data_IF_074309660969
#
_entry.id   IF_074309660969
#
_cell.length_a   1.000
_cell.length_b   1.000
_cell.length_c   1.000
_cell.angle_alpha   90.00
_cell.angle_beta   90.00
_cell.angle_gamma   90.00
#
_symmetry.space_group_name_H-M   'P 1'
#
loop_
_entity.id
_entity.type
_entity.pdbx_description
1 polymer ?
#
# COMPACT_ATOMS: atom_id res chain seq x y z
N UNK A 1 1.64 12.27 7.92
CA UNK A 1 1.13 13.31 8.11
C UNK A 1 -0.02 13.72 6.84
N UNK A 2 -1.00 14.74 8.10
CA UNK A 2 -2.31 14.74 7.27
C UNK A 2 -2.24 16.67 7.00
N UNK A 3 -1.52 17.15 5.73
CA UNK A 3 -1.99 18.53 5.68
C UNK A 3 -3.76 18.60 4.68
N UNK A 4 -3.66 19.31 4.70
CA UNK A 4 -5.44 19.66 4.65
C UNK A 4 -5.50 19.08 3.07
N UNK A 5 -6.42 18.85 2.72
CA UNK A 5 -6.87 18.37 1.24
C UNK A 5 -6.02 17.43 0.76
N UNK A 6 -5.02 16.86 1.72
CA UNK A 6 -4.05 15.74 0.87
C UNK A 6 -4.08 14.26 1.16
N UNK A 7 -5.03 13.59 -0.19
CA UNK A 7 -5.08 12.27 -0.02
C UNK A 7 -4.21 11.46 -0.16
N UNK A 8 -2.82 11.73 0.07
CA UNK A 8 -1.56 10.52 -0.80
C UNK A 8 -0.65 10.73 -0.25
N UNK A 9 -0.66 11.21 1.24
CA UNK A 9 0.21 11.96 1.83
C UNK A 9 1.08 10.59 2.99
N UNK A 10 0.06 9.79 2.88
CA UNK A 10 -0.15 8.65 4.18
C UNK A 10 0.60 7.33 3.70
N UNK A 11 0.74 6.78 5.03
CA UNK A 11 1.33 5.47 4.62
C UNK A 11 0.90 4.19 3.71
N UNK A 12 -0.25 4.42 3.25
CA UNK A 12 -1.08 3.89 1.87
C UNK A 12 -0.24 4.10 0.36
N UNK A 13 0.23 5.38 0.42
CA UNK A 13 1.05 5.20 -0.57
C UNK A 13 2.08 4.44 -1.57
N UNK A 14 2.50 3.81 -0.85
CA UNK A 14 3.06 3.18 -1.84
C UNK A 14 2.71 1.96 -2.38
N UNK A 15 1.36 1.31 -1.28
CA UNK A 15 0.74 0.47 -2.02
C UNK A 15 0.13 0.86 -3.08
N UNK A 16 -0.47 1.89 -3.10
CA UNK A 16 -0.76 2.76 -4.57
C UNK A 16 -0.22 2.43 -5.69
N UNK A 17 1.27 3.17 -5.07
CA UNK A 17 2.16 3.53 -6.51
C UNK A 17 2.28 1.97 -6.96
N UNK A 18 2.86 0.53 -5.91
CA UNK A 18 2.91 -0.53 -6.80
C UNK A 18 1.65 -1.00 -7.37
N UNK A 19 0.55 -1.00 -7.03
CA UNK A 19 -0.96 -1.13 -7.82
C UNK A 19 -0.66 -0.31 -8.79
N UNK A 20 -0.52 0.65 -9.41
CA UNK A 20 -0.85 1.72 -10.27
C UNK A 20 0.78 1.13 -11.26
N UNK A 21 1.77 0.96 -10.96
CA UNK A 21 2.71 0.50 -11.09
C UNK A 21 2.24 -1.13 -12.01
N UNK A 22 1.76 -1.35 -11.67
CA UNK A 22 1.49 -3.37 -11.92
C UNK A 22 0.35 -3.11 -12.94
N UNK A 23 -0.93 -2.34 -12.50
CA UNK A 23 -1.92 -1.93 -13.50
C UNK A 23 -1.69 -1.82 -14.71
N UNK A 24 -0.71 -0.63 -14.41
CA UNK A 24 -0.12 -0.06 -15.90
C UNK A 24 0.64 -1.40 -16.85
N UNK A 25 1.15 -2.09 -16.73
CA UNK A 25 2.42 -3.43 -17.07
C UNK A 25 1.27 -3.90 -17.70
N UNK A 26 -0.26 -4.22 -16.87
CA UNK A 26 -1.10 -5.04 -17.68
C UNK A 26 -1.46 -4.58 -18.69
N UNK A 27 -2.24 -3.44 -18.56
CA UNK A 27 -2.51 -2.39 -19.54
C UNK A 27 -1.45 -2.50 -20.74
N UNK A 28 -0.38 -2.15 -20.49
CA UNK A 28 0.72 -2.19 -21.88
C UNK A 28 0.35 -3.54 -22.20
N UNK A 29 0.53 -4.95 -21.59
CA UNK A 29 0.56 -6.41 -22.10
C UNK A 29 -0.75 -6.34 -22.91
N UNK A 30 -2.11 -5.71 -23.33
CA UNK A 30 -2.76 -5.39 -23.51
C UNK A 30 -2.89 -4.36 -24.83
N UNK A 31 -2.64 -3.29 -24.41
CA UNK A 31 -2.11 -2.33 -25.80
C UNK A 31 -0.70 -1.92 -25.95
N UNK A 32 -0.05 -2.10 -26.73
CA UNK A 32 0.79 -1.94 -27.82
C UNK A 32 1.55 -1.20 -26.80
N UNK A 33 2.87 -0.82 -25.94
CA UNK A 33 3.49 0.21 -26.19
C UNK A 33 4.33 1.40 -26.76
N UNK A 34 4.09 0.53 -27.91
CA UNK A 34 4.63 1.70 -29.63
C UNK A 34 3.78 2.17 -29.81
N UNK A 35 2.26 2.11 -29.30
CA UNK A 35 0.88 3.40 -29.22
C UNK A 35 1.70 4.48 -28.21
N UNK A 36 1.75 4.76 -27.68
CA UNK A 36 2.54 5.55 -26.81
C UNK A 36 4.21 6.59 -27.76
N UNK A 37 4.47 6.14 -28.91
CA UNK A 37 5.17 7.04 -29.81
C UNK A 37 4.07 7.41 -30.90
N UNK A 38 2.98 7.62 -31.28
CA UNK A 38 1.93 7.58 -32.13
C UNK A 38 1.29 9.40 -31.89
N UNK A 39 1.33 9.61 -32.91
CA UNK A 39 0.86 11.20 -33.09
C UNK A 39 -0.61 11.04 -32.20
N UNK A 40 -1.63 9.83 -32.32
CA UNK A 40 -2.80 10.46 -31.61
C UNK A 40 -2.54 9.92 -29.88
N UNK A 41 -2.11 11.31 -29.41
CA UNK A 41 -1.98 10.85 -28.14
C UNK A 41 -3.09 10.85 -27.29
N UNK A 42 -4.30 11.76 -27.62
CA UNK A 42 -5.64 11.65 -26.68
C UNK A 42 -6.53 10.54 -27.03
N UNK A 43 -6.24 9.48 -27.73
CA UNK A 43 -6.83 8.23 -28.28
C UNK A 43 -5.79 7.30 -27.52
N UNK A 44 -4.78 7.24 -27.19
CA UNK A 44 -3.99 6.31 -26.47
C UNK A 44 -4.00 6.95 -25.17
N UNK A 45 -4.46 7.96 -24.51
CA UNK A 45 -4.48 8.00 -23.40
C UNK A 45 -6.13 7.60 -22.70
N UNK A 46 -7.50 7.58 -23.48
CA UNK A 46 -8.67 7.04 -23.67
C UNK A 46 -8.39 5.69 -23.17
N UNK A 47 -7.52 4.71 -23.71
CA UNK A 47 -7.07 3.77 -24.14
C UNK A 47 -6.67 2.77 -23.19
N UNK A 48 -5.54 3.93 -22.77
CA UNK A 48 -4.54 3.49 -21.40
C UNK A 48 -5.70 3.23 -20.19
N UNK A 49 -5.97 4.53 -19.89
CA UNK A 49 -7.67 4.94 -18.87
C UNK A 49 -8.14 3.52 -18.77
N UNK A 50 -8.67 3.26 -19.78
CA UNK A 50 -9.70 2.49 -19.49
C UNK A 50 -8.97 0.99 -19.25
N UNK A 51 -7.86 1.17 -20.04
CA UNK A 51 -7.36 -0.72 -19.41
C UNK A 51 -6.54 -1.01 -17.99
N UNK A 52 -5.99 0.62 -17.53
CA UNK A 52 -5.97 0.50 -16.33
C UNK A 52 -6.98 0.25 -15.20
N UNK A 53 -7.96 1.40 -15.43
CA UNK A 53 -9.00 1.21 -14.63
C UNK A 53 -9.76 -0.14 -14.56
N UNK A 54 -9.79 -0.69 -15.71
CA UNK A 54 -10.49 -2.45 -15.74
C UNK A 54 -9.74 -3.09 -14.89
N UNK A 55 -8.08 -2.87 -14.90
CA UNK A 55 -7.35 -3.76 -14.26
C UNK A 55 -7.23 -3.18 -12.56
N UNK A 56 -7.33 -2.37 -12.56
CA UNK A 56 -8.14 -1.87 -10.59
C UNK A 56 -8.96 -2.04 -10.25
N UNK A 57 -10.14 -2.44 -11.04
CA UNK A 57 -11.64 -2.93 -10.57
C UNK A 57 -11.23 -4.48 -10.41
N UNK A 58 -10.40 -5.05 -11.13
CA UNK A 58 -9.92 -6.54 -10.74
C UNK A 58 -9.19 -7.09 -9.90
N UNK A 59 -8.53 -6.17 -9.45
CA UNK A 59 -7.64 -6.36 -8.12
C UNK A 59 -8.63 -6.65 -6.71
N UNK A 60 -8.32 -7.93 -6.42
CA UNK A 60 -9.09 -7.99 -5.23
C UNK A 60 -8.61 -7.50 -4.03
N UNK A 61 -8.26 -8.34 -2.66
CA UNK A 61 -7.68 -7.79 -1.75
C UNK A 61 -6.70 -6.80 -1.46
N UNK A 62 -6.01 -6.59 -2.60
CA UNK A 62 -4.83 -5.67 -2.50
C UNK A 62 -5.20 -4.38 -2.70
N UNK A 63 -6.41 -3.99 -3.58
CA UNK A 63 -7.29 -3.00 -3.64
C UNK A 63 -7.53 -2.66 -2.64
N UNK A 64 -8.80 -3.38 -1.30
CA UNK A 64 -9.51 -3.06 -0.64
C UNK A 64 -8.92 -2.95 0.50
N UNK A 65 -7.65 -2.90 0.85
CA UNK A 65 -6.37 -2.46 1.82
C UNK A 65 -6.81 -0.88 2.01
N UNK A 66 -6.35 -0.39 3.26
CA UNK A 66 -6.77 0.74 3.50
C UNK A 66 -5.67 1.63 3.09
N UNK A 67 -6.15 3.06 2.08
CA UNK A 67 -4.65 3.82 1.24
C UNK A 67 -4.84 4.86 1.90
N UNK A 68 -5.63 5.35 2.89
CA UNK A 68 -5.35 6.42 3.85
C UNK A 68 -6.72 6.39 5.03
N UNK A 69 -6.00 7.58 6.19
CA UNK A 69 -6.98 7.24 6.72
C UNK A 69 -8.46 8.35 6.96
N UNK A 70 -8.38 8.56 5.99
CA UNK A 70 -9.97 8.81 5.33
C UNK A 70 -11.07 8.14 5.02
N UNK A 71 -10.44 6.69 4.90
CA UNK A 71 -11.24 5.68 4.88
C UNK A 71 -11.28 4.83 3.42
N UNK A 72 -10.68 5.97 2.47
CA UNK A 72 -10.25 5.15 1.00
C UNK A 72 -9.26 4.26 0.61
N UNK A 73 -9.45 3.29 0.33
CA UNK A 73 -8.95 2.15 -0.44
C UNK A 73 -8.30 2.65 -1.13
N UNK A 74 -7.03 1.55 -1.49
CA UNK A 74 -5.61 2.14 -2.34
C UNK A 74 -6.29 1.94 -3.72
N UNK A 75 -7.09 0.89 -3.92
CA UNK A 75 -7.82 0.89 -5.18
C UNK A 75 -8.88 2.40 -5.34
N UNK A 76 -9.66 2.85 -4.75
CA UNK A 76 -10.25 4.30 -4.82
C UNK A 76 -9.06 5.27 -5.18
N UNK A 77 -8.07 5.52 -4.22
CA UNK A 77 -7.08 6.34 -4.24
C UNK A 77 -6.27 6.25 -5.95
N UNK A 78 -6.36 5.25 -6.46
CA UNK A 78 -5.47 4.55 -7.59
C UNK A 78 -6.71 5.24 -8.42
N UNK A 79 -8.02 4.62 -8.98
CA UNK A 79 -8.67 5.11 -9.88
C UNK A 79 -8.83 6.35 -9.87
N UNK A 80 -8.98 7.18 -8.44
CA UNK A 80 -8.98 8.73 -8.91
C UNK A 80 -7.58 9.19 -9.54
N UNK A 81 -6.49 8.79 -9.48
CA UNK A 81 -5.14 9.14 -10.32
C UNK A 81 -5.54 9.31 -11.75
N UNK A 82 -5.69 7.81 -12.25
CA UNK A 82 -6.01 7.59 -13.40
C UNK A 82 -6.85 8.29 -14.15
N UNK A 83 -8.18 8.73 -13.45
CA UNK A 83 -8.78 9.84 -13.80
C UNK A 83 -8.70 11.21 -13.67
N UNK A 84 -7.46 11.78 -13.07
CA UNK A 84 -6.88 12.67 -12.93
C UNK A 84 -6.06 12.49 -13.93
N UNK A 85 -5.68 11.72 -14.50
CA UNK A 85 -4.31 11.92 -16.00
C UNK A 85 -5.36 12.36 -16.86
N UNK A 86 -6.14 11.64 -16.91
CA UNK A 86 -7.02 11.80 -17.99
C UNK A 86 -7.50 13.34 -18.10
N UNK A 87 -7.86 13.94 -17.03
CA UNK A 87 -7.67 15.50 -16.98
C UNK A 87 -6.86 16.36 -16.96
N UNK A 88 -5.61 15.54 -17.11
CA UNK A 88 -3.93 16.21 -17.34
C UNK A 88 -3.33 15.47 -18.56
N UNK A 89 -4.29 15.97 -19.56
CA UNK A 89 -3.29 15.33 -20.44
C UNK A 89 -1.69 15.69 -21.04
N UNK A 90 -0.85 17.08 -20.42
CA UNK A 90 0.30 17.41 -20.59
C UNK A 90 0.84 16.31 -19.49
N UNK A 91 0.65 15.62 -18.62
CA UNK A 91 1.28 15.10 -18.39
C UNK A 91 1.68 13.71 -18.74
N UNK A 92 0.57 13.45 -19.54
CA UNK A 92 0.27 11.77 -19.96
C UNK A 92 1.43 12.14 -21.18
N UNK A 93 1.58 13.13 -21.87
CA UNK A 93 2.41 14.07 -23.08
C UNK A 93 3.59 13.88 -22.42
N UNK A 94 4.30 14.26 -21.03
CA UNK A 94 5.06 13.75 -20.85
C UNK A 94 5.93 12.90 -20.16
N UNK A 95 5.33 11.64 -20.23
CA UNK A 95 5.24 10.55 -20.40
C UNK A 95 5.84 9.74 -21.53
N UNK A 96 5.13 10.11 -22.50
CA UNK A 96 5.35 9.96 -23.78
C UNK A 96 6.35 10.73 -24.38
N UNK A 97 6.38 11.50 -24.28
CA UNK A 97 8.20 12.11 -24.25
C UNK A 97 9.24 11.32 -23.21
N UNK A 98 8.67 10.91 -22.38
CA UNK A 98 10.51 9.98 -21.78
C UNK A 98 10.24 8.84 -22.43
N UNK A 99 8.84 8.19 -22.90
CA UNK A 99 9.60 6.90 -23.39
C UNK A 99 10.11 6.93 -24.74
N UNK A 100 9.24 8.06 -25.39
CA UNK A 100 10.33 8.54 -26.84
C UNK A 100 11.69 8.55 -26.47
N UNK A 101 12.33 9.11 -25.68
CA UNK A 101 13.80 9.16 -25.43
C UNK A 101 14.14 8.09 -25.52
N UNK A 102 13.72 7.30 -23.92
CA UNK A 102 14.43 5.96 -23.59
C UNK A 102 14.57 5.16 -25.02
N UNK A 103 13.28 5.39 -25.81
CA UNK A 103 13.34 4.27 -26.87
C UNK A 103 14.13 4.74 -28.31
N UNK A 104 14.72 5.71 -28.62
CA UNK A 104 15.92 6.55 -29.42
C UNK A 104 16.57 5.88 -28.47
N UNK A 105 17.12 6.13 -27.32
CA UNK A 105 18.39 5.21 -26.96
C UNK A 105 18.64 3.85 -27.40
N UNK A 106 17.83 3.30 -26.56
CA UNK A 106 17.61 1.48 -26.65
C UNK A 106 16.52 0.44 -27.41
N UNK A 107 15.89 1.40 -28.16
CA UNK A 107 15.25 1.07 -29.31
C UNK A 107 13.80 0.39 -28.58
N UNK A 108 13.21 -0.66 -29.15
CA UNK A 108 12.02 -1.13 -28.45
C UNK A 108 12.26 -1.91 -26.96
N UNK A 109 12.66 -1.13 -25.96
CA UNK A 109 13.38 -1.32 -24.55
C UNK A 109 12.51 -2.55 -23.82
N UNK A 110 11.06 -2.36 -24.27
CA UNK A 110 10.01 -3.12 -23.32
C UNK A 110 10.09 -4.43 -24.19
N UNK A 111 10.47 -4.82 -25.35
CA UNK A 111 10.47 -6.29 -25.27
C UNK A 111 11.91 -7.16 -25.15
N UNK A 112 12.68 -6.24 -24.15
CA UNK A 112 13.97 -6.61 -24.24
C UNK A 112 14.08 -7.24 -22.45
N UNK A 113 14.44 -8.03 -21.86
CA UNK A 113 14.98 -8.47 -20.89
C UNK A 113 14.74 -7.35 -19.47
N UNK A 114 13.83 -7.00 -18.42
CA UNK A 114 13.76 -5.84 -17.29
C UNK A 114 13.40 -5.11 -18.11
N UNK A 115 12.69 -4.81 -19.49
CA UNK A 115 11.65 -3.54 -19.94
C UNK A 115 10.93 -3.47 -19.08
N UNK A 116 10.30 -4.24 -18.54
CA UNK A 116 8.79 -3.99 -17.51
C UNK A 116 9.18 -3.33 -16.44
N UNK A 117 10.26 -3.68 -16.17
CA UNK A 117 11.26 -2.70 -14.95
C UNK A 117 11.17 -1.35 -14.96
N UNK A 118 11.48 -0.93 -16.43
CA UNK A 118 11.64 0.43 -16.93
C UNK A 118 10.78 1.21 -17.15
N UNK A 119 9.55 0.71 -18.10
CA UNK A 119 8.28 0.95 -18.05
C UNK A 119 7.43 1.57 -16.72
N UNK A 120 7.01 0.10 -16.13
CA UNK A 120 7.08 0.56 -14.61
C UNK A 120 7.63 1.43 -13.65
N UNK A 121 8.86 1.77 -13.94
CA UNK A 121 9.40 3.08 -13.47
C UNK A 121 9.20 4.15 -13.65
N UNK A 122 8.77 4.32 -14.98
CA UNK A 122 8.05 5.68 -15.83
C UNK A 122 7.22 5.66 -15.44
N UNK A 123 6.14 4.69 -15.18
CA UNK A 123 4.72 5.18 -15.23
C UNK A 123 4.08 5.49 -13.26
N UNK A 124 5.50 5.14 -12.54
CA UNK A 124 5.61 5.38 -11.25
C UNK A 124 6.11 6.71 -10.72
N UNK A 125 6.78 6.85 -12.05
CA UNK A 125 7.58 8.41 -11.66
C UNK A 125 6.41 9.19 -12.22
N UNK A 126 5.82 8.97 -13.18
CA UNK A 126 4.36 10.13 -13.54
C UNK A 126 3.37 10.42 -12.50
N UNK A 127 2.70 8.76 -12.06
CA UNK A 127 2.03 9.23 -11.15
C UNK A 127 2.20 9.23 -9.79
N UNK A 128 3.72 9.62 -9.43
CA UNK A 128 4.46 10.32 -8.22
C UNK A 128 4.39 11.87 -7.97
N UNK A 129 4.37 12.17 -9.67
CA UNK A 129 4.37 14.10 -10.08
C UNK A 129 2.67 14.13 -10.18
N UNK A 130 2.14 13.69 -10.50
CA UNK A 130 0.43 13.95 -11.11
C UNK A 130 0.06 13.98 -9.89
N UNK A 131 0.05 12.85 -8.67
CA UNK A 131 0.16 13.01 -6.89
C UNK A 131 0.71 14.38 -6.36
N UNK A 132 1.80 14.25 -6.77
CA UNK A 132 1.62 15.77 -5.98
C UNK A 132 1.14 16.81 -6.44
N UNK A 133 0.97 16.91 -7.96
CA UNK A 133 0.57 17.89 -8.39
C UNK A 133 -1.00 18.31 -7.67
N UNK A 134 -2.04 16.76 -7.58
CA UNK A 134 -3.24 16.68 -6.97
C UNK A 134 -3.44 17.41 -5.60
N UNK A 135 -2.17 16.92 -4.75
CA UNK A 135 -1.93 17.08 -3.32
C UNK A 135 -2.25 18.83 -3.13
N UNK A 136 -1.01 19.08 -4.13
CA UNK A 136 -0.76 20.98 -4.48
C UNK A 136 -1.74 21.42 -4.15
N UNK A 137 -2.54 21.25 -5.30
CA UNK A 137 -3.92 21.90 -5.96
C UNK A 137 -5.03 21.96 -4.88
N UNK A 138 -5.23 20.54 -4.19
CA UNK A 138 -6.27 20.09 -2.72
C UNK A 138 -5.94 20.93 -2.01
N UNK A 139 -4.49 20.92 -1.57
CA UNK A 139 -4.13 21.93 -0.48
C UNK A 139 -4.18 23.47 -0.71
N UNK A 140 -4.27 24.40 -1.90
CA UNK A 140 -4.50 25.39 -2.52
C UNK A 140 -5.65 25.56 -2.34
N UNK A 141 -6.91 24.25 -2.34
CA UNK A 141 -8.20 24.74 -2.42
C UNK A 141 -8.59 24.81 -0.85
N UNK A 142 -7.81 24.02 0.27
CA UNK A 142 -8.44 23.85 1.71
C UNK A 142 -7.55 25.06 2.06
N UNK A 143 -6.87 25.24 1.75
CA UNK A 143 -5.95 26.49 2.75
C UNK A 143 -6.24 27.62 1.96
N UNK A 144 -6.58 27.98 0.91
CA UNK A 144 -6.13 29.82 -0.02
C UNK A 144 -5.03 29.84 0.44
N UNK A 145 -4.32 28.92 0.01
CA UNK A 145 -2.60 29.33 0.03
C UNK A 145 -1.78 28.78 -0.91
N UNK A 146 -1.23 29.68 -1.78
CA UNK A 146 -0.16 29.27 -2.51
C UNK A 146 0.62 27.88 -2.42
N UNK A 147 0.50 26.75 -3.08
CA UNK A 147 1.80 25.61 -2.88
C UNK A 147 1.94 24.91 -3.89
N UNK A 148 3.17 24.31 -4.50
CA UNK A 148 3.35 24.27 -5.43
C UNK A 148 3.72 22.03 -5.55
N UNK A 149 3.56 21.67 -6.26
CA UNK A 149 4.23 20.32 -6.58
C UNK A 149 5.14 19.77 -5.59
N UNK A 150 6.04 20.96 -6.07
CA UNK A 150 7.41 20.90 -5.28
C UNK A 150 7.94 21.42 -4.07
N UNK A 151 6.90 22.09 -3.35
CA UNK A 151 6.37 22.27 -2.19
C UNK A 151 5.79 21.55 -1.26
N UNK A 152 4.93 20.62 -2.00
CA UNK A 152 4.13 19.32 -1.33
C UNK A 152 5.18 18.13 -1.53
N UNK A 153 6.10 17.98 -2.23
CA UNK A 153 7.18 17.17 -2.58
C UNK A 153 8.34 17.21 -1.38
N UNK A 154 8.08 18.68 -0.92
CA UNK A 154 9.50 18.80 0.68
C UNK A 154 8.43 18.68 1.42
N UNK A 155 7.17 18.25 1.46
CA UNK A 155 6.36 18.42 2.65
C UNK A 155 6.22 16.69 3.11
N UNK A 156 6.45 15.98 2.21
CA UNK A 156 6.21 14.50 2.41
C UNK A 156 7.94 14.42 2.52
N UNK A 157 9.23 14.76 1.93
CA UNK A 157 10.14 14.56 2.19
C UNK A 157 10.73 14.63 3.62
N UNK A 158 9.99 16.00 4.62
CA UNK A 158 10.46 16.05 5.30
C UNK A 158 9.85 15.23 6.78
N UNK A 159 8.37 14.84 6.28
CA UNK A 159 7.91 14.15 7.28
C UNK A 159 8.51 12.42 7.12
N UNK A 160 8.86 12.34 6.61
CA UNK A 160 9.96 11.03 6.14
C UNK A 160 11.23 11.04 7.02
N UNK A 161 11.93 12.47 6.82
CA UNK A 161 12.97 12.63 7.59
C UNK A 161 12.81 12.73 9.20
N UNK A 162 11.54 13.50 9.33
CA UNK A 162 11.05 13.25 10.81
C UNK A 162 10.70 11.73 11.72
N UNK A 163 9.98 11.01 10.80
CA UNK A 163 9.90 9.73 11.25
C UNK A 163 10.92 8.81 11.36
N UNK A 164 11.98 8.89 10.49
CA UNK A 164 13.43 8.49 10.40
C UNK A 164 14.07 8.79 11.88
N UNK A 165 14.43 10.17 12.39
CA UNK A 165 14.71 10.35 13.45
C UNK A 165 14.36 10.29 14.45
N UNK A 166 12.93 10.32 14.59
CA UNK A 166 12.22 9.39 15.64
C UNK A 166 12.49 8.27 16.10
N UNK A 167 12.51 7.44 14.88
CA UNK A 167 12.39 5.85 14.93
C UNK A 167 14.35 5.66 15.34
N UNK A 168 15.72 6.81 15.17
CA UNK A 168 16.84 6.89 15.75
C UNK A 168 16.86 7.42 17.18
N UNK A 169 16.09 8.32 18.03
CA UNK A 169 15.94 8.89 18.97
C UNK A 169 15.49 7.83 19.90
N UNK A 170 14.42 7.02 19.65
CA UNK A 170 13.57 5.67 20.17
C UNK A 170 14.38 5.10 20.24
N UNK A 171 15.42 4.48 19.40
CA UNK A 171 16.35 3.35 19.41
C UNK A 171 17.90 3.73 19.69
N UNK A 172 17.89 5.10 20.54
CA UNK A 172 19.01 5.96 20.58
C UNK A 172 20.50 5.00 21.16
N UNK A 173 20.60 3.52 21.99
CA UNK A 173 21.05 3.23 22.37
C UNK A 173 22.27 2.33 21.58
N UNK A 174 21.16 1.48 20.35
CA UNK A 174 21.26 0.80 19.46
C UNK A 174 22.45 2.02 18.25
N UNK A 175 21.87 3.12 18.25
CA UNK A 175 22.08 3.95 17.17
C UNK A 175 22.96 5.71 17.54
N UNK A 176 23.74 5.38 18.88
CA UNK A 176 24.43 6.31 19.47
C UNK A 176 25.39 7.03 18.63
N UNK A 177 25.95 6.35 18.06
CA UNK A 177 27.09 7.37 16.74
C UNK A 177 26.52 8.30 15.86
N UNK A 178 24.93 7.83 15.27
CA UNK A 178 24.09 8.32 14.24
C UNK A 178 23.28 9.50 14.94
N UNK A 179 23.01 9.13 16.37
CA UNK A 179 21.94 10.44 16.92
C UNK A 179 23.10 11.24 17.30
N UNK A 180 24.44 10.81 17.87
CA UNK A 180 25.35 11.89 18.43
C UNK A 180 25.57 12.85 16.84
N UNK A 181 26.04 12.37 15.50
CA UNK A 181 25.73 13.20 14.34
C UNK A 181 24.62 13.92 14.60
N UNK A 182 23.52 13.65 14.67
CA UNK A 182 22.10 14.70 14.37
C UNK A 182 22.08 15.55 15.40
N UNK A 183 22.84 15.10 16.80
CA UNK A 183 22.52 15.89 17.52
C UNK A 183 24.11 17.05 17.67
N UNK A 184 25.08 16.79 16.66
CA UNK A 184 26.21 17.35 16.39
C UNK A 184 27.48 17.63 18.18
N UNK A 185 26.89 16.04 19.07
CA UNK A 185 27.76 16.04 20.04
C UNK A 185 27.74 14.55 20.26
N UNK A 186 28.69 14.13 21.02
CA UNK A 186 28.50 12.51 21.42
C UNK A 186 27.27 12.42 22.34
N UNK A 187 26.81 10.92 22.66
CA UNK A 187 25.99 10.79 23.35
C UNK A 187 26.11 9.59 24.36
N UNK A 188 26.68 9.75 25.39
CA UNK A 188 27.54 9.21 26.23
C UNK A 188 25.88 8.68 27.29
N UNK A 189 25.30 9.48 27.37
CA UNK A 189 23.77 8.78 28.26
C UNK A 189 22.57 9.79 27.57
N UNK A 190 21.16 9.13 27.77
CA UNK A 190 20.16 9.15 26.95
C UNK A 190 20.12 11.01 26.53
N UNK A 191 19.95 11.72 25.49
CA UNK A 191 19.84 12.76 25.12
C UNK A 191 18.69 13.26 25.89
N UNK A 192 18.26 14.45 26.13
CA UNK A 192 16.96 15.58 26.50
C UNK A 192 16.49 15.74 25.55
N UNK A 193 17.15 15.80 24.04
CA UNK A 193 16.05 16.14 22.94
C UNK A 193 15.01 14.53 22.81
N UNK A 194 15.87 13.57 22.79
CA UNK A 194 14.67 12.12 22.74
C UNK A 194 13.78 12.20 23.69
N UNK A 195 13.63 12.74 24.67
CA UNK A 195 12.16 13.05 25.42
C UNK A 195 11.56 13.97 25.34
N UNK A 196 12.08 15.17 24.35
CA UNK A 196 11.64 16.35 24.18
C UNK A 196 10.80 15.96 22.93
N UNK A 197 11.37 15.37 21.73
CA UNK A 197 10.25 15.37 20.47
C UNK A 197 9.07 14.38 20.72
N UNK A 198 8.29 15.24 20.56
CA UNK A 198 6.88 14.44 20.73
C UNK A 198 5.71 14.28 19.40
N UNK A 199 6.46 15.64 18.56
CA UNK A 199 6.02 16.02 17.38
C UNK A 199 7.01 16.32 16.45
N UNK A 200 6.24 16.51 15.30
CA UNK A 200 7.45 17.24 13.88
C UNK A 200 7.51 18.65 14.11
N UNK A 201 6.61 19.04 14.82
CA UNK A 201 6.37 20.40 15.09
C UNK A 201 7.80 20.58 16.03
N UNK A 202 8.43 19.75 17.11
CA UNK A 202 9.70 19.46 18.09
C UNK A 202 10.93 18.99 16.92
N UNK A 203 10.57 18.93 15.87
CA UNK A 203 12.26 18.62 15.26
C UNK A 203 12.17 19.73 14.99
N UNK A 204 14.05 19.77 15.08
CA UNK A 204 14.68 21.02 14.67
C UNK A 204 15.17 20.48 13.19
N UNK A 205 15.63 21.68 12.10
CA UNK A 205 15.49 22.20 10.93
C UNK A 205 17.24 21.22 10.67
N UNK A 206 18.37 21.75 11.78
CA UNK A 206 19.43 21.50 11.64
C UNK A 206 19.49 19.66 12.20
N UNK A 207 18.82 19.28 13.00
CA UNK A 207 18.74 17.67 12.99
C UNK A 207 18.29 17.46 11.65
N UNK A 208 17.59 17.75 10.98
CA UNK A 208 17.20 17.16 9.30
C UNK A 208 18.31 17.47 8.72
N UNK A 209 19.13 18.46 8.71
CA UNK A 209 20.09 18.87 7.68
C UNK A 209 21.26 17.46 8.05
N UNK A 210 21.58 17.62 9.61
CA UNK A 210 22.73 16.89 10.17
C UNK A 210 22.46 15.07 9.97
N UNK A 211 21.01 14.53 9.70
CA UNK A 211 20.58 13.42 10.04
C UNK A 211 20.76 13.07 8.27
N UNK A 212 20.51 14.05 6.80
CA UNK A 212 20.96 14.10 5.62
C UNK A 212 22.04 13.84 5.54
N UNK A 213 22.87 14.68 6.46
CA UNK A 213 24.46 14.00 6.00
C UNK A 213 24.87 12.84 6.78
N UNK A 214 24.53 13.05 7.63
CA UNK A 214 25.03 11.45 8.66
C UNK A 214 24.71 9.98 7.97
N UNK A 215 23.47 10.09 6.95
CA UNK A 215 23.47 8.96 6.18
C UNK A 215 24.56 8.32 5.05
N UNK A 216 25.13 9.20 4.88
CA UNK A 216 26.47 9.08 4.48
C UNK A 216 27.62 7.83 4.87
N UNK A 217 27.61 8.47 6.23
CA UNK A 217 28.59 7.84 6.35
C UNK A 217 27.79 6.30 7.42
N UNK A 218 26.76 6.35 7.40
CA UNK A 218 25.83 5.18 8.37
C UNK A 218 25.26 3.96 7.59
N UNK A 219 24.51 5.20 5.84
CA UNK A 219 23.69 4.23 5.49
C UNK A 219 24.22 4.04 3.97
N UNK A 220 25.71 4.42 3.60
CA UNK A 220 27.06 4.28 2.14
C UNK A 220 26.07 5.12 1.41
N UNK A 221 25.13 6.20 1.27
CA UNK A 221 24.62 7.03 0.65
C UNK A 221 24.14 8.32 0.67
N UNK A 222 24.14 9.54 0.37
CA UNK A 222 23.73 11.17 0.42
C UNK A 222 22.44 11.19 1.22
N UNK A 223 21.90 11.44 1.94
CA UNK A 223 20.66 12.26 1.71
C UNK A 223 19.87 12.90 1.28
N UNK A 224 19.09 13.29 1.74
CA UNK A 224 17.87 14.27 0.26
C UNK A 224 18.71 15.72 0.38
N UNK A 225 19.12 16.11 1.26
CA UNK A 225 18.79 17.30 1.52
C UNK A 225 20.82 17.58 1.96
N UNK A 226 21.96 16.58 1.59
CA UNK A 226 23.32 16.80 1.66
C UNK A 226 23.57 17.74 0.30
N UNK A 227 24.71 18.15 0.68
CA UNK A 227 25.08 19.00 -0.30
C UNK A 227 25.25 18.62 -1.81
N UNK A 228 25.74 17.48 -2.18
CA UNK A 228 26.10 16.52 -3.13
C UNK A 228 24.43 16.24 -3.83
N UNK A 229 23.28 16.33 -3.60
CA UNK A 229 22.18 16.04 -3.63
C UNK A 229 21.93 17.50 -4.67
N UNK A 230 21.45 17.04 -5.84
CA UNK A 230 20.78 18.01 -6.35
C UNK A 230 19.07 18.44 -6.28
N UNK A 231 18.76 17.45 -5.86
CA UNK A 231 17.20 17.94 -4.78
C UNK A 231 17.20 18.69 -4.19
N UNK A 232 16.28 19.86 -3.52
CA UNK A 232 15.72 20.58 -3.00
C UNK A 232 16.83 21.38 -2.30
N UNK A 233 18.02 21.71 -3.72
CA UNK A 233 19.14 23.30 -3.86
C UNK A 233 18.43 24.31 -2.62
N UNK A 234 17.30 24.52 -2.73
CA UNK A 234 16.78 25.65 -1.99
C UNK A 234 16.23 25.66 -0.73
N UNK A 235 16.09 24.30 -0.09
CA UNK A 235 15.92 24.48 1.24
C UNK A 235 17.35 23.51 2.06
N UNK A 236 18.25 23.10 1.12
CA UNK A 236 19.62 23.42 2.23
C UNK A 236 20.25 24.05 2.77
N UNK A 237 20.15 25.26 2.22
CA UNK A 237 20.88 26.61 2.63
C UNK A 237 19.67 27.51 3.44
N UNK A 238 18.60 26.78 3.59
CA UNK A 238 17.57 27.62 4.29
C UNK A 238 16.91 27.03 5.44
N UNK A 239 17.44 26.70 6.49
CA UNK A 239 16.98 25.88 7.74
C UNK A 239 15.99 27.04 8.28
N UNK A 240 15.47 27.98 8.15
CA UNK A 240 14.10 28.76 8.66
C UNK A 240 13.27 28.19 7.62
N UNK A 241 13.34 27.89 6.53
CA UNK A 241 12.46 27.27 5.63
C UNK A 241 11.86 25.92 6.16
N UNK A 242 13.02 25.05 6.42
CA UNK A 242 12.50 23.95 7.31
C UNK A 242 12.09 24.12 7.70
N UNK A 243 12.60 24.57 9.09
CA UNK A 243 11.78 24.91 10.05
C UNK A 243 10.05 25.25 10.18
N UNK A 244 9.77 26.00 9.21
CA UNK A 244 8.93 26.59 8.72
C UNK A 244 7.58 25.79 8.52
N UNK A 245 7.94 24.85 7.40
CA UNK A 245 7.59 23.91 7.03
C UNK A 245 7.46 22.68 8.44
N UNK A 246 8.13 21.97 9.22
CA UNK A 246 7.88 21.29 10.09
C UNK A 246 7.24 21.91 10.92
N UNK A 247 6.74 22.94 11.80
CA UNK A 247 5.96 23.74 12.05
C UNK A 247 4.70 23.88 11.60
N UNK A 248 4.67 24.27 10.62
CA UNK A 248 3.39 23.85 9.91
C UNK A 248 2.41 22.60 9.91
N UNK A 249 3.54 21.36 9.49
CA UNK A 249 2.97 20.36 9.64
C UNK A 249 2.38 19.37 10.59
N UNK A 250 3.11 20.34 12.00
CA UNK A 250 2.90 19.36 13.26
C UNK A 250 1.26 20.93 13.88
N UNK A 251 1.45 21.77 13.37
CA UNK A 251 0.32 22.64 12.96
C UNK A 251 -1.36 21.72 12.98
N UNK A 252 -0.82 20.86 11.72
CA UNK A 252 -2.10 20.11 11.12
C UNK A 252 -1.94 18.63 11.73
N UNK A 253 -0.65 18.55 12.44
CA UNK A 253 -0.66 17.17 12.72
C UNK A 253 -1.73 17.35 14.50
N UNK A 254 -1.82 18.23 14.97
CA UNK A 254 -2.47 18.79 16.08
C UNK A 254 -4.17 18.62 15.45
N UNK A 255 -4.05 19.91 14.79
CA UNK A 255 -5.61 19.99 14.69
C UNK A 255 -6.40 18.50 14.17
N UNK A 256 -5.93 17.56 13.07
CA UNK A 256 -6.05 16.38 13.25
C UNK A 256 -6.15 15.02 14.02
N UNK A 257 -5.51 15.60 15.05
CA UNK A 257 -5.26 14.46 16.21
C UNK A 257 -6.32 14.91 17.40
N UNK A 258 -6.93 16.23 16.90
CA UNK A 258 -7.78 16.13 17.65
C UNK A 258 -9.39 15.63 16.96
N UNK A 259 -8.98 14.37 16.22
CA UNK A 259 -9.80 13.58 15.79
C UNK A 259 -11.41 13.22 16.76
N UNK A 260 -12.20 13.25 15.69
CA UNK A 260 -13.49 13.02 16.30
C UNK A 260 -13.57 11.87 17.14
N UNK A 261 -13.02 11.61 17.81
CA UNK A 261 -12.98 9.87 18.74
C UNK A 261 -14.98 10.27 19.25
N UNK A 262 -15.46 11.25 19.29
CA UNK A 262 -16.67 11.22 19.40
C UNK A 262 -17.54 10.73 18.83
N UNK A 263 -17.28 10.52 17.44
CA UNK A 263 -18.44 9.62 16.80
C UNK A 263 -18.58 8.26 17.16
N UNK A 264 -17.91 7.57 18.12
CA UNK A 264 -18.45 6.63 18.56
C UNK A 264 -19.23 6.82 19.86
N UNK A 265 -18.83 8.09 20.22
CA UNK A 265 -20.16 8.59 21.70
C UNK A 265 -21.47 8.91 20.33
N UNK A 266 -21.34 9.22 19.37
CA UNK A 266 -22.26 9.81 17.85
C UNK A 266 -23.19 8.51 18.14
N UNK A 267 -22.30 7.34 18.06
CA UNK A 267 -23.41 6.08 17.23
C UNK A 267 -24.02 5.49 18.72
N UNK A 268 -23.10 5.65 19.75
CA UNK A 268 -24.03 5.08 21.17
C UNK A 268 -25.41 5.95 21.60
N UNK A 269 -25.08 7.41 20.90
CA UNK A 269 -26.31 8.29 21.43
C UNK A 269 -27.42 8.28 20.43
N UNK A 270 -26.33 7.47 19.19
CA UNK A 270 -27.86 7.46 17.92
C UNK A 270 -28.36 5.44 18.41
N UNK A 271 -28.15 5.36 18.66
CA UNK A 271 -28.44 4.15 19.30
C UNK A 271 -29.64 4.49 20.76
N UNK A 272 -29.72 4.37 21.26
CA UNK A 272 -30.09 4.93 22.87
C UNK A 272 -31.35 6.24 22.46
N UNK A 273 -30.97 6.99 21.10
CA UNK A 273 -32.43 8.00 20.27
C UNK A 273 -33.23 7.38 19.47
N UNK A 274 -32.58 5.96 18.91
CA UNK A 274 -33.37 5.07 18.38
C UNK A 274 -34.59 3.87 19.35
N UNK A 275 -33.91 3.83 20.22
CA UNK A 275 -34.44 2.69 21.71
C UNK A 275 -35.49 3.25 22.16
N UNK A 276 -35.32 5.14 22.75
CA UNK A 276 -35.91 6.15 23.23
C UNK A 276 -37.17 6.27 22.47
N UNK A 277 -37.05 6.15 21.17
CA UNK A 277 -37.66 6.72 19.92
C UNK A 277 -38.46 5.09 19.88
N UNK A 278 -38.39 4.25 20.19
CA UNK A 278 -39.51 2.97 19.75
C UNK A 278 -40.10 2.46 21.03
N UNK A 279 -39.55 2.40 22.18
CA UNK A 279 -39.84 3.02 23.23
C UNK A 279 -41.65 4.06 23.73
N UNK A 280 -41.27 5.00 22.86
CA UNK A 280 -41.93 6.18 23.11
C UNK A 280 -42.83 5.88 22.27
N UNK A 281 -42.79 5.07 21.37
CA UNK A 281 -44.14 4.72 19.97
C UNK A 281 -44.45 3.90 20.44
N UNK A 282 -44.00 2.16 21.06
CA UNK A 282 -44.52 1.33 21.94
C UNK A 282 -45.63 2.09 22.62
N UNK A 283 -45.06 3.14 23.58
CA UNK A 283 -45.99 3.79 24.83
C UNK A 283 -46.80 4.04 24.47
N UNK A 284 -47.02 5.22 23.36
CA UNK A 284 -48.11 5.86 22.62
C UNK A 284 -48.94 4.49 21.82
N UNK A 285 -48.60 3.57 21.54
CA UNK A 285 -49.84 2.20 20.66
C UNK A 285 -49.96 1.80 22.18
N UNK A 286 -49.88 1.28 23.48
CA UNK A 286 -50.15 0.92 24.39
C UNK A 286 -50.57 1.65 25.40
N UNK A 287 -50.63 3.16 25.13
CA UNK A 287 -50.96 4.29 26.28
C UNK A 287 -52.14 4.85 25.13
N UNK A 288 -53.59 3.67 25.49
CA UNK A 288 -54.81 3.94 25.01
C UNK A 288 -55.32 5.45 25.48
N UNK A 289 -55.14 6.78 24.72
CA UNK A 289 -55.43 7.66 25.25
C UNK A 289 -57.20 7.91 25.57
N UNK A 290 -57.48 8.62 26.44
CA UNK A 290 -58.75 8.36 26.73
C UNK A 290 -59.31 9.74 25.97
N UNK A 291 -60.50 9.09 25.41
CA UNK A 291 -61.25 10.03 24.70
C UNK A 291 -61.61 9.68 23.41
N UNK A 292 -62.27 10.36 22.29
CA UNK A 292 -62.50 10.27 20.83
C UNK A 292 -61.71 10.72 20.34
N UNK A 293 -60.82 10.17 19.30
CA UNK A 293 -59.73 10.85 18.51
C UNK A 293 -60.32 11.84 17.97
N UNK A 294 -59.26 13.06 18.81
CA UNK A 294 -59.03 14.59 18.10
C UNK A 294 -58.13 15.24 17.30
N UNK A 295 -58.55 15.57 16.11
CA UNK A 295 -57.10 16.12 15.29
C UNK A 295 -57.55 17.43 16.01
N UNK A 296 -56.24 18.55 16.22
CA UNK A 296 -56.23 19.53 16.67
C UNK A 296 -55.62 20.70 15.35
N UNK A 297 -56.01 21.62 14.94
CA UNK A 297 -55.71 22.07 13.25
C UNK A 297 -54.46 23.13 13.51
N UNK A 298 -53.76 22.91 12.52
CA UNK A 298 -53.14 21.36 12.12
C UNK A 298 -51.86 22.00 11.70
N UNK A 299 -50.78 20.49 11.95
CA UNK A 299 -49.95 20.34 11.02
C UNK A 299 -49.66 19.41 10.15
N UNK A 300 -49.99 19.49 8.60
CA UNK A 300 -49.64 18.88 7.43
C UNK A 300 -50.67 17.44 7.29
N UNK A 301 -51.37 17.41 6.64
CA UNK A 301 -52.15 16.38 6.07
C UNK A 301 -51.39 16.00 5.09
N UNK A 302 -51.44 14.88 5.47
CA UNK A 302 -51.96 13.39 4.72
C UNK A 302 -51.21 13.26 3.05
N UNK A 303 -50.38 12.38 2.78
CA UNK A 303 -50.22 11.30 1.77
C UNK A 303 -51.05 9.99 2.14
N UNK A 304 -51.91 9.40 1.12
CA UNK A 304 -52.92 7.97 1.30
C UNK A 304 -52.01 7.51 1.47
N UNK A 305 -52.44 6.22 1.80
CA UNK A 305 -52.00 4.78 1.99
C UNK A 305 -51.96 4.04 0.86
N UNK A 306 -51.34 2.71 0.88
CA UNK A 306 -51.90 1.75 -0.10
C UNK A 306 -51.27 0.24 0.00
N UNK A 307 -51.43 -0.69 1.28
CA UNK A 307 -51.58 -2.21 1.29
C UNK A 307 -50.01 -3.37 0.81
N UNK A 308 -50.06 -4.13 1.66
CA UNK A 308 -50.05 -5.43 2.04
C UNK A 308 -48.86 -6.25 1.11
N UNK A 309 -48.29 -7.34 1.51
CA UNK A 309 -48.61 -8.06 3.11
C UNK A 309 -47.60 -9.39 2.83
N UNK A 310 -47.39 -9.95 4.15
CA UNK A 310 -47.20 -11.43 4.41
C UNK A 310 -46.05 -12.41 4.51
N UNK A 311 -45.39 -12.62 5.31
CA UNK A 311 -44.95 -13.73 5.97
C UNK A 311 -44.04 -15.27 4.78
N UNK A 312 -43.05 -15.70 6.03
CA UNK A 312 -42.77 -17.00 5.91
C UNK A 312 -41.27 -17.25 5.88
N UNK A 313 -39.79 -17.72 6.55
CA UNK A 313 -39.62 -19.15 7.34
C UNK A 313 -38.87 -19.90 6.41
N UNK A 314 -38.31 -20.40 7.41
CA UNK A 314 -36.92 -21.50 7.19
C UNK A 314 -36.60 -22.02 6.13
N UNK A 315 -35.10 -22.14 6.85
CA UNK A 315 -33.78 -23.15 6.24
C UNK A 315 -33.91 -23.97 5.14
N UNK A 316 -32.84 -24.48 4.73
CA UNK A 316 -32.45 -26.04 4.81
C UNK A 316 -30.70 -26.26 3.86
N UNK A 317 -30.04 -26.60 4.41
CA UNK A 317 -28.32 -27.08 3.75
C UNK A 317 -28.73 -28.03 3.13
N UNK A 318 -28.16 -28.02 1.54
CA UNK A 318 -27.14 -29.67 1.57
C UNK A 318 -25.69 -29.42 0.90
N UNK A 319 -25.37 -30.53 0.09
CA UNK A 319 -24.69 -31.36 0.87
C UNK A 319 -23.38 -31.62 0.45
N UNK A 320 -22.50 -32.95 1.64
CA UNK A 320 -21.37 -33.16 1.59
C UNK A 320 -21.31 -34.28 0.06
N UNK A 321 -19.81 -34.73 -0.64
CA UNK A 321 -19.63 -35.59 -0.54
C UNK A 321 -17.98 -35.30 -1.37
N UNK A 322 -16.88 -35.89 -0.91
CA UNK A 322 -15.30 -36.68 -1.35
C UNK A 322 -14.39 -36.81 -0.02
N UNK A 323 -14.70 -37.91 0.31
CA UNK A 323 -13.72 -38.41 1.34
C UNK A 323 -12.07 -39.19 0.55
N UNK A 324 -11.29 -37.98 0.23
CA UNK A 324 -10.02 -38.34 0.25
C UNK A 324 -9.35 -37.20 1.29
N UNK A 325 -8.88 -37.36 2.35
CA UNK A 325 -7.54 -37.02 2.98
C UNK A 325 -8.10 -35.65 4.60
N UNK A 326 -9.04 -36.11 4.64
CA UNK A 326 -9.30 -35.39 5.70
C UNK A 326 -8.24 -35.34 7.01
N UNK A 327 -7.87 -36.14 7.30
CA UNK A 327 -6.96 -35.92 8.37
C UNK A 327 -5.53 -35.49 8.07
N UNK A 328 -5.38 -35.74 6.44
CA UNK A 328 -3.98 -34.90 6.25
C UNK A 328 -4.24 -33.44 6.34
N UNK A 329 -5.85 -33.42 5.75
CA UNK A 329 -6.26 -31.84 5.43
C UNK A 329 -6.04 -31.45 7.05
N UNK A 330 -6.56 -31.71 8.04
CA UNK A 330 -7.15 -31.62 9.02
C UNK A 330 -5.11 -31.19 9.91
N UNK A 331 -4.32 -32.22 9.38
CA UNK A 331 -3.38 -31.59 9.84
C UNK A 331 -2.26 -30.91 9.18
N UNK A 332 -2.23 -30.25 8.03
CA UNK A 332 -1.89 -29.17 7.06
C UNK A 332 -2.60 -28.12 7.33
N UNK A 333 -3.87 -28.03 7.68
CA UNK A 333 -4.44 -26.65 8.31
C UNK A 333 -3.86 -26.38 9.53
N UNK A 334 -3.85 -27.26 10.34
CA UNK A 334 -3.22 -27.19 12.22
C UNK A 334 -1.87 -26.60 11.52
N UNK A 335 -0.68 -27.19 10.86
CA UNK A 335 0.52 -26.62 10.62
C UNK A 335 0.71 -24.67 10.33
N UNK A 336 -0.36 -24.51 9.60
CA UNK A 336 -0.46 -23.62 8.37
C UNK A 336 -0.70 -22.46 9.36
N UNK A 337 -1.83 -22.90 10.56
CA UNK A 337 -2.49 -21.86 11.67
C UNK A 337 -1.48 -21.59 12.51
N UNK A 338 -0.45 -22.48 12.89
CA UNK A 338 0.61 -22.18 13.89
C UNK A 338 1.51 -21.34 13.38
N UNK A 339 1.81 -21.07 11.80
CA UNK A 339 2.86 -20.23 10.92
C UNK A 339 2.08 -18.99 10.61
N UNK A 340 0.63 -18.58 10.86
CA UNK A 340 -0.09 -17.24 10.78
C UNK A 340 -0.33 -17.60 9.35
N UNK A 341 -0.65 -18.37 8.52
CA UNK A 341 -0.80 -18.80 7.32
C UNK A 341 -2.23 -19.11 7.03
N UNK A 342 -2.98 -19.49 6.12
CA UNK A 342 -4.19 -19.52 5.55
C UNK A 342 -4.39 -21.51 6.00
N UNK A 343 -5.51 -21.46 6.64
CA UNK A 343 -5.79 -23.69 6.56
C UNK A 343 -5.15 -24.44 5.64
N UNK A 344 -6.09 -23.41 4.56
CA UNK A 344 -5.65 -23.93 3.03
C UNK A 344 -4.49 -23.85 1.93
N UNK A 345 -3.53 -22.58 2.58
CA UNK A 345 -2.69 -22.59 2.10
C UNK A 345 -1.67 -23.21 1.32
N UNK A 346 -1.49 -24.78 2.02
CA UNK A 346 -0.77 -25.54 1.23
C UNK A 346 -1.58 -26.30 -0.07
N UNK A 347 -2.83 -26.41 0.22
CA UNK A 347 -3.41 -27.20 -1.07
C UNK A 347 -3.34 -25.97 -2.28
N UNK A 348 -3.91 -24.88 -1.97
CA UNK A 348 -4.05 -23.72 -3.13
C UNK A 348 -2.70 -23.82 -3.62
N UNK A 349 -1.52 -23.82 -2.72
CA UNK A 349 -0.29 -23.69 -3.59
C UNK A 349 0.82 -24.64 -4.07
N UNK A 350 -0.25 -25.96 -3.91
CA UNK A 350 0.15 -27.50 -4.49
C UNK A 350 -0.52 -27.59 -6.01
N UNK A 351 -1.93 -26.74 -5.85
CA UNK A 351 -2.84 -26.31 -6.87
C UNK A 351 -2.26 -25.99 -8.39
N UNK A 352 -1.56 -24.56 -7.50
CA UNK A 352 -0.90 -23.62 -8.55
C UNK A 352 0.74 -23.92 -9.47
N UNK A 353 1.02 -24.85 -8.72
CA UNK A 353 2.07 -25.68 -9.37
C UNK A 353 2.30 -25.64 -10.72
N UNK A 354 3.28 -24.54 -11.45
CA UNK A 354 3.47 -24.97 -12.78
C UNK A 354 3.93 -26.44 -13.01
N UNK A 355 3.23 -27.22 -13.86
CA UNK A 355 3.45 -28.81 -14.15
C UNK A 355 4.47 -28.37 -15.17
N UNK A 356 5.23 -27.52 -16.23
CA UNK A 356 5.58 -27.38 -17.30
C UNK A 356 6.64 -26.64 -17.34
N UNK A 357 7.55 -26.27 -16.14
CA UNK A 357 8.58 -25.93 -16.13
C UNK A 357 10.08 -26.86 -16.06
N UNK A 358 10.89 -26.61 -16.92
CA UNK A 358 12.66 -27.96 -16.95
C UNK A 358 12.45 -27.76 -15.25
N UNK A 359 12.86 -26.84 -14.01
CA UNK A 359 13.84 -26.58 -13.02
C UNK A 359 11.68 -27.27 -12.09
N UNK A 360 10.82 -27.12 -12.66
CA UNK A 360 9.43 -27.85 -11.75
C UNK A 360 9.65 -29.33 -12.36
N UNK A 361 9.90 -29.71 -12.97
CA UNK A 361 10.24 -31.15 -13.29
C UNK A 361 11.76 -31.96 -12.90
N UNK A 362 12.84 -31.26 -12.63
CA UNK A 362 13.24 -31.79 -11.52
C UNK A 362 13.43 -31.46 -10.29
N UNK A 363 12.58 -30.69 -9.37
CA UNK A 363 12.13 -30.58 -8.49
C UNK A 363 10.70 -31.00 -7.90
N UNK A 364 10.28 -32.18 -8.69
CA UNK A 364 8.87 -32.82 -8.95
C UNK A 364 9.50 -33.85 -7.54
N UNK A 365 10.01 -34.26 -6.76
CA UNK A 365 11.14 -35.13 -5.81
C UNK A 365 10.40 -34.50 -4.71
N UNK A 366 10.90 -32.95 -4.46
CA UNK A 366 10.76 -32.10 -3.47
C UNK A 366 9.61 -31.95 -2.70
N UNK A 367 9.50 -31.97 -1.51
CA UNK A 367 8.51 -31.42 -0.91
C UNK A 367 8.09 -29.67 -1.31
N UNK A 368 6.67 -29.20 -1.54
CA UNK A 368 6.47 -27.85 -1.88
C UNK A 368 6.84 -27.05 -1.12
N UNK A 369 7.44 -27.04 -0.04
CA UNK A 369 8.81 -25.52 1.00
C UNK A 369 9.49 -25.59 0.51
N UNK A 370 10.44 -27.40 0.84
CA UNK A 370 11.74 -27.24 -0.19
C UNK A 370 11.38 -26.17 -1.36
N UNK A 371 10.61 -26.40 -2.69
CA UNK A 371 10.52 -25.95 -3.66
C UNK A 371 10.51 -24.07 -3.50
N UNK A 372 9.45 -24.12 -2.70
CA UNK A 372 9.11 -22.56 -2.42
C UNK A 372 10.38 -21.81 -1.87
N UNK A 373 11.15 -22.74 -1.34
CA UNK A 373 12.60 -21.88 -0.25
C UNK A 373 13.25 -22.26 -1.21
N UNK A 374 13.73 -22.79 -2.32
CA UNK A 374 14.21 -22.53 -3.46
C UNK A 374 13.87 -20.89 -4.26
N UNK A 375 12.69 -20.99 -4.94
CA UNK A 375 12.66 -19.91 -5.08
C UNK A 375 12.98 -18.50 -4.22
N UNK A 376 12.22 -18.72 -2.86
CA UNK A 376 12.73 -17.75 -2.06
C UNK A 376 14.02 -16.89 -2.18
N UNK A 377 14.66 -18.50 -2.49
CA UNK A 377 16.73 -17.89 -2.11
C UNK A 377 17.25 -17.60 -3.95
N UNK A 378 16.54 -17.84 -4.68
CA UNK A 378 16.78 -17.78 -5.44
C UNK A 378 16.47 -15.96 -6.70
N UNK A 379 15.10 -16.25 -6.30
CA UNK A 379 14.42 -14.73 -6.86
C UNK A 379 14.01 -14.27 -6.15
N UNK A 380 13.95 -14.20 -4.69
CA UNK A 380 13.53 -13.27 -3.18
C UNK A 380 12.04 -13.39 -3.14
N UNK A 381 11.63 -12.67 -1.79
CA UNK A 381 10.47 -12.66 -1.06
C UNK A 381 9.00 -11.86 -1.92
N UNK A 382 9.72 -11.34 -3.05
CA UNK A 382 8.94 -10.44 -3.99
C UNK A 382 8.88 -10.02 -5.49
N UNK A 383 9.38 -11.55 -5.48
CA UNK A 383 9.48 -12.32 -7.28
C UNK A 383 7.67 -12.06 -8.12
N UNK A 384 7.73 -11.18 -8.91
CA UNK A 384 6.72 -10.81 -9.59
C UNK A 384 6.03 -12.26 -10.26
N UNK A 385 7.21 -13.45 -10.94
CA UNK A 385 6.49 -14.58 -11.22
C UNK A 385 5.84 -15.54 -10.60
N UNK A 386 5.86 -15.48 -8.55
CA UNK A 386 4.98 -15.78 -8.14
C UNK A 386 3.71 -16.40 -8.56
N UNK A 387 3.31 -17.52 -8.40
CA UNK A 387 1.63 -17.43 -8.64
C UNK A 387 0.94 -17.02 -6.92
N UNK A 388 -0.07 -16.38 -7.16
CA UNK A 388 -0.93 -15.59 -5.79
C UNK A 388 -1.07 -16.23 -4.59
N UNK A 389 -1.21 -17.62 -5.14
CA UNK A 389 -2.14 -19.11 -4.28
C UNK A 389 -0.40 -19.34 -3.32
N UNK A 390 0.92 -19.12 -4.20
CA UNK A 390 2.09 -19.43 -2.97
C UNK A 390 2.41 -18.27 -1.97
N UNK A 391 1.61 -16.69 -2.38
CA UNK A 391 2.03 -15.34 -1.36
C UNK A 391 1.07 -15.71 -0.48
N UNK A 392 1.70 -15.32 1.04
CA UNK A 392 1.66 -15.41 2.00
C UNK A 392 0.26 -13.94 2.10
N UNK A 393 -1.20 -14.31 2.30
CA UNK A 393 -2.16 -13.15 1.84
C UNK A 393 -2.14 -12.06 3.07
N UNK A 394 -1.07 -12.25 3.81
CA UNK A 394 -1.08 -11.02 4.84
C UNK A 394 -0.08 -10.16 4.38
N UNK A 395 1.31 -10.31 3.64
CA UNK A 395 2.07 -10.00 3.75
C UNK A 395 2.46 -9.80 1.82
N UNK A 396 1.85 -10.22 0.89
CA UNK A 396 1.94 -10.52 -0.22
C UNK A 396 3.01 -11.04 -0.70
N UNK A 397 4.02 -11.73 0.63
CA UNK A 397 5.46 -12.43 0.06
C UNK A 397 5.12 -13.83 -0.21
N UNK A 398 6.54 -14.70 -0.56
CA UNK A 398 6.60 -15.95 -0.53
C UNK A 398 6.84 -16.38 1.55
N UNK A 399 6.18 -17.62 1.84
CA UNK A 399 6.25 -17.58 2.95
C UNK A 399 7.86 -17.87 3.75
N UNK A 400 7.94 -16.91 4.81
CA UNK A 400 9.79 -17.36 5.08
C UNK A 400 10.10 -18.23 5.49
N UNK A 401 11.49 -18.18 5.47
CA UNK A 401 12.24 -19.72 5.50
C UNK A 401 11.87 -20.03 6.99
N UNK A 402 11.39 -19.37 8.10
CA UNK A 402 10.85 -19.75 9.40
C UNK A 402 9.31 -21.19 9.02
N UNK A 403 8.71 -19.74 8.49
CA UNK A 403 7.14 -20.63 8.50
C UNK A 403 6.94 -21.42 7.44
N UNK A 404 7.83 -21.77 6.31
CA UNK A 404 8.57 -22.75 5.35
C UNK A 404 9.05 -23.88 6.24
N UNK A 405 9.52 -24.00 7.25
CA UNK A 405 10.06 -24.74 8.20
C UNK A 405 8.80 -25.94 9.08
N UNK A 406 8.03 -24.70 9.31
CA UNK A 406 7.26 -24.94 10.23
C UNK A 406 6.04 -25.62 9.41
N UNK A 407 5.21 -25.66 8.08
CA UNK A 407 4.86 -26.25 7.01
C UNK A 407 5.53 -27.57 6.96
N UNK A 408 7.04 -27.71 6.84
CA UNK A 408 7.66 -29.22 6.63
C UNK A 408 7.46 -29.94 7.50
N UNK A 409 7.40 -29.82 9.08
CA UNK A 409 7.30 -30.01 9.91
C UNK A 409 8.83 -30.29 10.08
N UNK A 410 10.19 -29.64 9.73
CA UNK A 410 11.90 -29.73 9.63
C UNK A 410 12.06 -28.61 10.95
N UNK A 411 12.73 -29.03 11.34
CA UNK A 411 13.94 -27.81 11.82
C UNK A 411 14.51 -26.92 10.50
N UNK A 412 14.67 -25.42 10.56
CA UNK A 412 15.37 -24.32 10.20
C UNK A 412 16.90 -25.21 9.34
N UNK A 413 17.41 -25.78 10.20
CA UNK A 413 19.05 -26.01 9.57
C UNK A 413 18.46 -27.16 8.64
N UNK A 414 17.68 -28.02 8.70
CA UNK A 414 17.41 -29.00 7.57
C UNK A 414 16.70 -28.37 6.20
N UNK A 415 15.80 -28.11 6.31
CA UNK A 415 15.24 -27.11 5.33
C UNK A 415 16.29 -26.51 5.07
N UNK A 416 16.98 -25.83 5.20
CA UNK A 416 18.62 -24.98 4.73
C UNK A 416 19.06 -25.98 3.26
N UNK A 417 19.66 -27.01 4.31
CA UNK A 417 20.48 -28.09 3.85
C UNK A 417 19.70 -28.73 3.01
N UNK A 418 18.54 -29.03 2.65
CA UNK A 418 17.47 -29.27 1.43
C UNK A 418 17.57 -28.53 -0.06
N UNK A 419 17.46 -27.20 0.39
CA UNK A 419 17.42 -26.33 -0.14
C UNK A 419 18.43 -26.10 -1.24
N UNK A 420 19.49 -26.10 -0.70
CA UNK A 420 21.03 -26.05 -1.00
C UNK A 420 21.55 -26.95 -1.66
N UNK A 421 20.74 -28.49 -1.24
CA UNK A 421 21.31 -29.30 -2.30
C UNK A 421 20.17 -29.47 -3.44
N UNK A 422 19.31 -28.75 -3.35
CA UNK A 422 17.90 -28.32 -4.88
C UNK A 422 19.04 -27.44 -5.83
N UNK A 423 19.21 -26.54 -5.08
CA UNK A 423 20.06 -25.49 -5.83
C UNK A 423 20.94 -26.73 -6.43
N UNK A 424 21.71 -27.24 -5.87
CA UNK A 424 22.99 -27.72 -6.49
C UNK A 424 23.05 -28.43 -7.49
N UNK A 425 21.76 -29.61 -7.62
CA UNK A 425 21.32 -30.43 -8.70
C UNK A 425 20.47 -29.18 -9.58
N UNK A 426 20.17 -28.47 -9.52
CA UNK A 426 19.76 -27.88 -10.60
C UNK A 426 20.48 -26.96 -11.33
N UNK A 427 22.04 -26.68 -10.21
CA UNK A 427 23.09 -25.67 -10.75
C UNK A 427 23.88 -26.77 -11.76
N UNK A 428 23.82 -28.10 -11.44
CA UNK A 428 24.64 -29.19 -12.29
C UNK A 428 23.99 -29.51 -13.30
N UNK A 429 22.91 -29.26 -13.70
CA UNK A 429 21.85 -29.70 -14.60
C UNK A 429 21.40 -28.62 -15.70
N UNK A 430 22.10 -27.72 -15.49
CA UNK A 430 22.05 -26.49 -16.59
C UNK A 430 23.40 -26.65 -17.48
N UNK A 431 22.81 -26.83 -18.71
CA UNK A 431 24.40 -27.17 -19.84
C UNK A 431 25.11 -25.64 -19.62
N UNK A 432 27.14 -25.99 -19.69
CA UNK A 432 27.39 -24.66 -19.84
C UNK A 432 27.26 -24.00 -21.47
N UNK A 433 27.35 -22.86 -20.99
CA UNK A 433 27.41 -22.26 -22.60
C UNK A 433 28.67 -22.89 -23.47
N UNK A 434 29.82 -23.63 -23.15
CA UNK A 434 30.95 -23.98 -23.98
C UNK A 434 30.27 -24.71 -24.66
N UNK A 435 29.42 -25.54 -24.93
CA UNK A 435 28.83 -26.09 -25.91
C UNK A 435 27.89 -26.26 -27.08
N UNK A 436 27.80 -25.11 -27.36
CA UNK A 436 27.16 -24.38 -28.74
C UNK A 436 28.32 -23.99 -29.71
#
# INVERSE_FOLDING_TARGET
MRLPGTRYQEHGWEQVRKLLGHCSLQAFARVDPALLLEPDRDAALALYVDAVARALRACGGRGEASGNSYGDTVAELALALVYELQARPADWDALCAALAGEHARLGRFWEQPGGDALLRKKCNDMYAVLRDKVDSNNYEVACGRPCSPNRMYAYRMLDTAYHEIARLFDGWREHAGQVGAILGRPVEAMPIEVRQMRSIADCRAEWVLRWSESLEEHGGAPGPLHTRSKRFASLKTSPDKIAAMLREIGEYEQLSSNADRDWAQDLGTAEAWLDDYWRVLGESEQGGTPGPDQILEARQDALDAGDDGEDGDDGETPPQDEAVDEAERARLAARASEVSLPPSYLQSAAGALPGVGWAARRMEGDTLPVRLAVYLKLLGPFDDTYPAEWLDPATGELPTMQQLAGLDGISLPTLRKRRDATIARLREATPREDDR
#
